data_IF_656154340009
#
_entry.id   IF_656154340009
#
_cell.length_a   1.000
_cell.length_b   1.000
_cell.length_c   1.000
_cell.angle_alpha   90.00
_cell.angle_beta   90.00
_cell.angle_gamma   90.00
#
_symmetry.space_group_name_H-M   'P 1'
#
loop_
_entity.id
_entity.type
_entity.pdbx_description
1 polymer ?
#
# COMPACT_ATOMS: atom_id res chain seq x y z
N UNK A 1 36.11 2.03 -16.57
CA UNK A 1 35.52 2.93 -18.20
C UNK A 1 34.31 2.43 -18.30
N UNK A 2 34.11 1.68 -18.11
CA UNK A 2 32.57 1.47 -18.88
C UNK A 2 31.56 2.71 -17.69
N UNK A 3 31.62 2.57 -16.47
CA UNK A 3 30.70 3.99 -16.22
C UNK A 3 30.62 5.15 -16.93
N UNK A 4 31.43 5.78 -17.26
CA UNK A 4 31.90 6.88 -18.05
C UNK A 4 31.12 6.98 -19.19
N UNK A 5 31.16 5.70 -20.29
CA UNK A 5 30.76 5.57 -21.32
C UNK A 5 29.18 5.42 -21.31
N UNK A 6 28.27 5.08 -19.85
CA UNK A 6 26.77 4.89 -19.75
C UNK A 6 25.98 6.18 -19.62
N UNK A 7 27.09 6.83 -18.63
CA UNK A 7 26.58 8.10 -18.15
C UNK A 7 26.97 9.42 -19.34
N UNK A 8 27.49 9.08 -20.13
CA UNK A 8 27.16 10.29 -21.69
C UNK A 8 26.36 9.11 -22.43
N UNK A 9 26.09 7.97 -22.68
CA UNK A 9 25.20 7.64 -23.09
C UNK A 9 23.71 8.05 -22.91
N UNK A 10 23.50 8.25 -21.77
CA UNK A 10 21.89 8.62 -20.88
C UNK A 10 22.17 10.15 -21.09
N UNK A 11 23.15 10.82 -20.61
CA UNK A 11 23.07 12.32 -20.70
C UNK A 11 22.79 12.67 -22.90
N UNK A 12 23.13 11.92 -23.31
CA UNK A 12 22.62 12.43 -24.90
C UNK A 12 21.18 12.04 -25.32
N UNK A 13 21.18 10.80 -24.31
CA UNK A 13 19.55 10.19 -24.75
C UNK A 13 18.73 10.83 -23.99
N UNK A 14 18.90 12.14 -23.01
CA UNK A 14 18.02 12.28 -22.05
C UNK A 14 17.86 14.43 -23.23
N UNK A 15 18.97 14.19 -24.14
CA UNK A 15 19.54 15.34 -24.70
C UNK A 15 18.54 15.69 -26.09
N UNK A 16 18.28 14.37 -27.07
CA UNK A 16 17.41 14.18 -27.81
C UNK A 16 16.17 13.85 -27.57
N UNK A 17 15.42 13.09 -26.17
CA UNK A 17 14.19 13.41 -26.43
C UNK A 17 13.91 13.47 -24.43
N UNK A 18 13.80 15.14 -24.29
CA UNK A 18 13.39 15.43 -23.11
C UNK A 18 12.18 15.03 -22.03
N UNK A 19 10.92 15.12 -23.31
CA UNK A 19 10.07 15.09 -22.93
C UNK A 19 9.61 13.22 -22.90
N UNK A 20 9.79 12.86 -23.84
CA UNK A 20 9.65 11.52 -23.44
C UNK A 20 10.74 11.10 -21.78
N UNK A 21 12.10 11.31 -21.43
CA UNK A 21 12.21 10.65 -20.66
C UNK A 21 11.45 11.16 -19.44
N UNK A 22 11.14 12.58 -19.28
CA UNK A 22 10.05 13.06 -18.27
C UNK A 22 9.05 12.17 -18.04
N UNK A 23 8.48 12.31 -19.56
CA UNK A 23 7.01 11.24 -19.04
C UNK A 23 7.42 10.08 -18.63
N UNK A 24 8.28 9.45 -19.11
CA UNK A 24 9.08 7.58 -18.58
C UNK A 24 9.27 7.80 -16.81
N UNK A 25 9.90 8.95 -16.08
CA UNK A 25 10.04 9.19 -15.00
C UNK A 25 9.17 9.88 -14.24
N UNK A 26 7.89 10.21 -14.88
CA UNK A 26 6.49 10.48 -14.09
C UNK A 26 5.77 9.45 -14.05
N UNK A 27 5.72 8.64 -15.21
CA UNK A 27 4.85 7.08 -15.12
C UNK A 27 5.90 6.13 -13.85
N UNK A 28 7.30 6.15 -13.74
CA UNK A 28 7.39 5.54 -12.82
C UNK A 28 7.57 5.50 -11.58
N UNK A 29 7.24 7.22 -11.29
CA UNK A 29 7.18 7.35 -9.82
C UNK A 29 5.54 7.17 -9.50
N UNK A 30 4.61 7.35 -10.27
CA UNK A 30 3.03 6.77 -10.72
C UNK A 30 3.26 5.48 -10.24
N UNK A 31 4.19 4.24 -10.42
CA UNK A 31 4.35 2.95 -10.40
C UNK A 31 4.81 2.91 -9.46
N UNK A 32 6.09 3.35 -8.75
CA UNK A 32 6.52 2.93 -7.26
C UNK A 32 5.51 3.64 -5.93
N UNK A 33 4.85 4.81 -6.30
CA UNK A 33 3.64 5.24 -5.50
C UNK A 33 2.26 4.18 -5.35
N UNK A 34 2.05 3.66 -5.94
CA UNK A 34 0.88 2.68 -6.21
C UNK A 34 1.91 1.12 -5.99
N UNK A 35 2.59 1.08 -5.84
CA UNK A 35 3.54 -0.31 -5.32
C UNK A 35 3.71 -0.36 -3.90
N UNK A 36 4.12 0.99 -3.44
CA UNK A 36 3.79 1.43 -2.18
C UNK A 36 2.74 1.67 -1.34
N UNK A 37 1.75 2.05 -1.93
CA UNK A 37 0.49 2.09 -1.46
C UNK A 37 -0.43 0.45 -1.03
N UNK A 38 -0.31 -0.53 -2.42
CA UNK A 38 -0.26 -1.65 -1.97
C UNK A 38 0.36 -2.70 -1.12
N UNK A 39 1.63 -2.35 -1.12
CA UNK A 39 2.15 -3.05 0.08
C UNK A 39 2.01 -2.74 0.94
N UNK A 40 1.67 -1.18 1.54
CA UNK A 40 1.24 -1.35 3.03
C UNK A 40 0.11 -1.47 3.49
N UNK A 41 -0.99 -1.29 2.45
CA UNK A 41 -2.24 -2.09 2.66
C UNK A 41 -2.16 -3.54 3.18
N UNK A 42 -1.33 -4.16 2.31
CA UNK A 42 -1.30 -5.45 2.40
C UNK A 42 -0.55 -5.88 4.00
N UNK A 43 0.47 -5.49 4.01
CA UNK A 43 1.02 -5.47 5.41
C UNK A 43 0.28 -5.01 6.29
N UNK A 44 -0.94 -4.02 6.41
CA UNK A 44 -2.05 -3.60 7.16
C UNK A 44 -2.97 -4.67 7.46
N UNK A 45 -3.11 -5.40 6.56
CA UNK A 45 -4.41 -6.33 6.63
C UNK A 45 -3.68 -7.46 7.00
N UNK A 46 -2.59 -8.07 6.69
CA UNK A 46 -1.50 -9.36 7.30
C UNK A 46 -1.43 -8.81 9.17
N UNK A 47 -1.57 -7.84 9.49
CA UNK A 47 -1.05 -7.47 10.90
C UNK A 47 -2.93 -7.26 11.35
N UNK A 48 -3.56 -7.07 10.93
CA UNK A 48 -4.86 -7.45 11.48
C UNK A 48 -5.82 -8.44 11.72
N UNK A 49 -5.82 -9.51 10.42
CA UNK A 49 -5.67 -11.11 10.70
C UNK A 49 -4.72 -11.46 11.92
N UNK A 50 -3.40 -11.23 11.74
CA UNK A 50 -2.80 -11.50 13.21
C UNK A 50 -3.42 -10.78 14.27
N UNK A 51 -3.57 -10.00 14.60
CA UNK A 51 -4.33 -9.15 15.44
C UNK A 51 -5.82 -10.05 16.20
N UNK A 52 -6.63 -9.56 15.14
CA UNK A 52 -7.51 -10.97 15.60
C UNK A 52 -7.58 -12.16 15.92
N UNK A 53 -6.43 -12.64 15.62
CA UNK A 53 -6.04 -14.29 16.14
C UNK A 53 -5.67 -14.01 17.35
N UNK A 54 -4.97 -13.34 17.76
CA UNK A 54 -4.24 -12.71 19.21
C UNK A 54 -4.66 -12.84 19.89
N UNK A 55 -6.06 -12.59 19.63
CA UNK A 55 -7.08 -10.97 20.53
C UNK A 55 -8.21 -12.38 20.88
N UNK A 56 -8.27 -13.10 19.65
CA UNK A 56 -9.58 -14.12 19.67
C UNK A 56 -10.76 -13.35 19.20
N UNK A 57 -10.67 -12.52 18.14
CA UNK A 57 -12.13 -11.52 17.80
C UNK A 57 -12.59 -12.07 17.39
N UNK A 58 -14.18 -11.99 17.45
CA UNK A 58 -15.66 -12.85 16.86
C UNK A 58 -16.52 -11.65 15.80
N UNK A 59 -16.44 -11.87 14.68
CA UNK A 59 -17.22 -11.13 13.77
C UNK A 59 -18.57 -10.48 14.93
N UNK A 60 -19.13 -9.34 14.42
CA UNK A 60 -20.15 -9.06 15.71
C UNK A 60 -21.52 -8.98 14.52
N UNK A 61 -22.16 -9.61 13.81
CA UNK A 61 -23.09 -9.41 13.37
C UNK A 61 -24.32 -8.80 13.33
N UNK A 62 -25.24 -7.82 13.21
CA UNK A 62 -26.29 -7.36 13.47
C UNK A 62 -27.83 -7.88 12.93
N UNK A 63 -28.63 -7.89 13.40
CA UNK A 63 -29.53 -8.59 12.86
C UNK A 63 -30.52 -7.92 11.75
N UNK A 64 -30.19 -6.95 11.75
CA UNK A 64 -30.51 -5.86 11.03
C UNK A 64 -30.11 -5.87 9.81
N UNK A 65 -29.42 -6.61 9.10
CA UNK A 65 -29.03 -6.62 7.84
C UNK A 65 -27.51 -5.96 7.16
N UNK A 66 -27.40 -4.87 7.66
CA UNK A 66 -26.40 -4.11 7.75
C UNK A 66 -25.32 -3.92 8.11
N UNK A 67 -23.61 -5.19 7.61
CA UNK A 67 -22.76 -5.58 7.82
C UNK A 67 -21.90 -4.47 8.01
N UNK A 68 -22.23 -3.94 9.49
CA UNK A 68 -21.06 -3.28 10.08
C UNK A 68 -19.88 -4.09 11.04
N UNK A 69 -18.77 -3.99 9.93
CA UNK A 69 -17.71 -4.98 9.84
C UNK A 69 -17.09 -4.77 11.19
N UNK A 70 -17.81 -5.39 12.43
CA UNK A 70 -17.01 -4.68 13.73
C UNK A 70 -16.29 -6.05 14.36
N UNK A 71 -15.56 -5.92 15.18
CA UNK A 71 -15.35 -7.87 15.72
C UNK A 71 -15.01 -7.25 17.48
N UNK A 72 -15.76 -7.94 18.01
CA UNK A 72 -15.81 -7.73 19.36
C UNK A 72 -14.24 -9.12 19.70
N UNK A 73 -13.22 -8.80 20.68
CA UNK A 73 -12.32 -9.19 21.19
C UNK A 73 -12.34 -9.74 22.59
N UNK A 74 -11.50 -10.84 22.84
CA UNK A 74 -11.46 -11.15 24.38
C UNK A 74 -11.34 -10.20 25.22
N UNK A 75 -11.23 -8.64 24.99
CA UNK A 75 -11.00 -7.32 26.16
C UNK A 75 -12.35 -6.89 26.23
N UNK A 76 -13.53 -7.37 25.57
CA UNK A 76 -14.68 -6.89 25.57
C UNK A 76 -15.03 -5.85 25.02
N UNK A 77 -13.75 -5.14 24.26
CA UNK A 77 -13.77 -4.19 23.00
C UNK A 77 -14.05 -4.74 21.83
N UNK A 78 -14.99 -3.84 20.85
CA UNK A 78 -15.35 -3.87 19.77
C UNK A 78 -14.39 -2.94 18.64
N UNK A 79 -14.07 -3.04 17.85
CA UNK A 79 -13.12 -2.99 17.03
C UNK A 79 -13.48 -3.06 15.36
N UNK A 80 -13.21 -1.99 14.67
CA UNK A 80 -13.25 -1.66 13.33
C UNK A 80 -12.63 -1.48 12.63
N UNK A 81 -12.24 -2.09 11.46
CA UNK A 81 -11.27 -2.10 10.27
C UNK A 81 -11.17 -0.66 10.06
N UNK A 82 -11.73 -0.43 9.29
CA UNK A 82 -11.68 1.00 8.80
C UNK A 82 -11.27 2.08 9.39
N UNK A 83 -11.00 1.97 10.77
CA UNK A 83 -10.90 3.18 11.72
C UNK A 83 -9.78 3.38 12.39
N UNK A 84 -9.00 2.51 12.12
CA UNK A 84 -7.39 2.86 12.44
C UNK A 84 -6.46 3.69 11.67
N UNK A 85 -7.28 4.27 10.68
CA UNK A 85 -7.06 5.13 9.92
C UNK A 85 -7.04 6.85 10.08
N UNK A 86 -6.77 7.20 11.41
CA UNK A 86 -6.67 8.51 11.90
C UNK A 86 -5.77 8.93 13.17
#
# INVERSE_FOLDING_TARGET
MALKQLGSKIAQFIRQKPIDVLLMLIFAIVVLKLSSLYFSVNVDDGNWEQFKSEHGCKLLTTETGTQRLSWECNDGKIYYRWRQQR
#
